data_IF_402371323834
#
_entry.id   IF_402371323834
#
_cell.length_a   1.000
_cell.length_b   1.000
_cell.length_c   1.000
_cell.angle_alpha   90.00
_cell.angle_beta   90.00
_cell.angle_gamma   90.00
#
_symmetry.space_group_name_H-M   'P 1'
#
loop_
_entity.id
_entity.type
_entity.pdbx_description
1 polymer ?
#
# COMPACT_ATOMS: atom_id res chain seq x y z
N UNK A 1 -4.38 -8.98 -1.71
CA UNK A 1 -5.04 -8.14 -2.01
C UNK A 1 -4.70 -7.15 -3.01
N UNK A 2 -5.59 -6.68 -3.99
CA UNK A 2 -5.23 -5.95 -5.31
C UNK A 2 -4.92 -4.30 -5.05
N UNK A 3 -3.78 -3.77 -4.88
CA UNK A 3 -4.16 -2.21 -4.29
C UNK A 3 -5.29 -1.56 -5.07
N UNK A 4 -5.00 -1.84 -6.22
CA UNK A 4 -6.37 -1.23 -7.26
C UNK A 4 -7.41 -1.20 -7.06
N UNK A 5 -7.78 -2.43 -6.22
CA UNK A 5 -9.02 -2.45 -5.50
C UNK A 5 -9.37 -1.82 -4.26
N UNK A 6 -8.35 -1.67 -3.84
CA UNK A 6 -7.95 -0.93 -2.10
C UNK A 6 -8.34 0.27 -2.84
N UNK A 7 -8.18 0.87 -3.74
CA UNK A 7 -7.60 2.71 -4.00
C UNK A 7 -9.06 2.56 -4.95
N UNK A 8 -9.66 1.79 -5.40
CA UNK A 8 -10.98 1.98 -6.76
C UNK A 8 -12.15 2.80 -5.60
N UNK A 9 -12.74 3.90 -6.57
CA UNK A 9 -13.48 4.95 -5.50
C UNK A 9 -13.26 5.50 -4.91
N UNK A 10 -11.60 5.67 -4.06
CA UNK A 10 -11.13 6.86 -3.53
C UNK A 10 -10.76 8.07 -3.87
N UNK A 11 -10.46 8.46 -3.08
CA UNK A 11 -9.73 9.93 -3.20
C UNK A 11 -8.67 10.30 -3.20
N UNK A 12 -7.49 11.02 -4.06
CA UNK A 12 -6.28 10.37 -3.69
C UNK A 12 -5.66 10.83 -1.96
N UNK A 13 -6.44 12.01 -1.38
CA UNK A 13 -6.42 12.59 -0.25
C UNK A 13 -6.82 11.95 0.62
N UNK A 14 -7.62 10.30 0.63
CA UNK A 14 -7.89 9.79 1.49
C UNK A 14 -6.82 8.91 2.02
N UNK A 15 -7.17 8.35 3.72
CA UNK A 15 -6.35 7.38 3.87
C UNK A 15 -7.49 6.28 3.74
N UNK A 16 -6.35 5.02 4.42
CA UNK A 16 -7.89 3.93 4.10
C UNK A 16 -6.90 3.46 5.55
N UNK A 17 -7.61 2.40 6.24
CA UNK A 17 -7.30 1.71 7.11
C UNK A 17 -7.47 -0.14 6.24
N UNK A 18 -5.65 -0.59 6.69
CA UNK A 18 -6.05 -2.10 6.41
C UNK A 18 -4.98 -2.35 7.52
N UNK A 19 -5.77 -3.59 8.24
CA UNK A 19 -5.51 -4.90 9.27
C UNK A 19 -5.21 -3.44 10.17
N UNK A 20 -5.65 -2.53 10.49
CA UNK A 20 -5.42 -1.45 11.85
C UNK A 20 -4.41 -0.62 11.37
N UNK A 21 -4.02 -0.16 10.41
CA UNK A 21 -2.85 -0.02 10.18
C UNK A 21 -3.53 1.48 8.73
N UNK A 22 -2.87 2.85 8.95
CA UNK A 22 -3.42 4.05 8.42
C UNK A 22 -3.01 4.06 7.26
N UNK A 23 -3.03 3.59 6.16
CA UNK A 23 -2.20 3.79 4.50
C UNK A 23 -3.07 5.33 3.59
N UNK A 24 -2.05 6.31 3.66
CA UNK A 24 -2.77 6.97 2.31
C UNK A 24 -2.73 6.36 0.71
N UNK A 25 -3.89 6.47 0.40
CA UNK A 25 -4.31 6.52 -1.26
C UNK A 25 -3.26 6.88 -2.23
N UNK A 26 -2.35 7.73 -1.51
CA UNK A 26 -1.17 8.63 -2.76
C UNK A 26 0.14 7.56 -2.56
N UNK A 27 -0.01 7.07 -1.39
CA UNK A 27 1.18 6.02 -1.10
C UNK A 27 1.38 4.88 -2.21
N UNK A 28 -0.41 4.54 -2.16
CA UNK A 28 -0.95 3.02 -2.87
C UNK A 28 -0.71 3.12 -4.82
N UNK A 29 -0.76 4.66 -4.90
CA UNK A 29 -1.01 5.32 -6.20
C UNK A 29 0.57 5.05 -6.80
N UNK A 30 1.45 5.63 -5.92
CA UNK A 30 2.72 5.66 -5.86
C UNK A 30 3.44 4.28 -6.07
N UNK A 31 3.11 3.10 -5.49
CA UNK A 31 3.64 2.22 -5.13
C UNK A 31 3.13 1.16 -6.81
N UNK A 32 1.64 1.94 -7.13
CA UNK A 32 0.95 1.28 -8.20
C UNK A 32 2.27 1.78 -9.89
N UNK A 33 2.22 2.60 -9.70
CA UNK A 33 3.15 3.25 -10.62
C UNK A 33 4.82 3.01 -10.70
N UNK A 34 5.52 2.84 -9.19
CA UNK A 34 6.50 1.77 -8.99
C UNK A 34 6.36 0.22 -9.33
N UNK A 35 5.33 -0.27 -10.18
CA UNK A 35 4.89 -1.90 -10.72
C UNK A 35 4.37 -2.66 -9.71
N UNK A 36 4.18 -2.14 -8.66
CA UNK A 36 3.27 -3.10 -7.68
C UNK A 36 1.98 -3.32 -7.55
N UNK A 37 1.56 -4.40 -7.68
CA UNK A 37 -0.39 -4.98 -8.09
C UNK A 37 -0.63 -5.10 -7.07
N UNK A 38 0.32 -5.84 -5.78
CA UNK A 38 -0.87 -6.66 -4.67
C UNK A 38 -0.05 -6.48 -3.05
N UNK A 39 -0.66 -5.88 -2.51
CA UNK A 39 -0.94 -5.73 -1.09
C UNK A 39 -0.93 -6.92 0.11
N UNK A 40 -0.38 -6.84 0.86
CA UNK A 40 -0.46 -7.85 2.07
C UNK A 40 -0.08 -6.88 3.31
N UNK A 41 -0.76 -6.22 4.30
CA UNK A 41 -0.58 -6.18 5.38
C UNK A 41 -0.51 -6.83 6.40
N UNK A 42 0.42 -7.01 7.74
CA UNK A 42 0.58 -7.90 8.51
C UNK A 42 0.70 -6.77 10.21
N UNK A 43 -0.08 -7.10 10.62
CA UNK A 43 -1.08 -6.57 11.67
C UNK A 43 0.14 -6.71 12.85
N UNK A 44 0.27 -8.02 12.97
CA UNK A 44 1.01 -8.22 14.18
C UNK A 44 2.92 -7.80 14.07
N UNK A 45 3.02 -7.73 13.08
CA UNK A 45 4.69 -7.12 12.45
C UNK A 45 4.66 -5.38 12.37
N UNK A 46 3.79 -5.05 12.11
CA UNK A 46 3.33 -3.67 11.37
C UNK A 46 4.35 -3.52 10.11
N UNK A 47 4.06 -4.53 9.21
CA UNK A 47 4.91 -4.68 7.90
C UNK A 47 4.00 -4.90 6.57
N UNK A 48 4.28 -4.35 5.23
CA UNK A 48 3.53 -4.57 4.59
C UNK A 48 4.38 -5.23 3.48
N UNK A 49 3.82 -6.58 2.87
CA UNK A 49 4.75 -7.26 1.59
C UNK A 49 3.88 -6.57 0.78
N UNK A 50 4.34 -5.97 -0.25
CA UNK A 50 3.99 -5.86 -1.40
C UNK A 50 4.88 -6.39 -2.81
N UNK A 51 3.86 -6.63 -3.70
CA UNK A 51 4.45 -7.48 -4.92
C UNK A 51 3.24 -7.37 -6.15
N UNK A 52 4.64 -7.06 -7.55
CA UNK A 52 4.16 -6.77 -8.82
C UNK A 52 4.47 -7.81 -9.92
N UNK A 53 4.45 -7.98 -11.24
CA UNK A 53 5.07 -8.68 -11.96
C UNK A 53 6.86 -9.13 -11.85
N UNK A 54 7.09 -7.56 -11.63
CA UNK A 54 8.82 -8.03 -11.78
C UNK A 54 9.78 -7.09 -10.46
N UNK A 55 9.08 -6.66 -9.26
CA UNK A 55 9.12 -6.35 -8.27
C UNK A 55 8.56 -6.68 -6.68
N UNK A 56 9.20 -6.92 -5.80
CA UNK A 56 8.86 -7.04 -4.36
C UNK A 56 9.42 -6.47 -3.54
N UNK A 57 8.79 -6.00 -2.50
CA UNK A 57 9.21 -5.46 -0.95
C UNK A 57 8.47 -5.31 -0.15
N UNK A 58 9.56 -5.46 1.07
CA UNK A 58 8.80 -5.26 2.68
C UNK A 58 8.79 -4.02 3.49
N UNK A 59 7.65 -3.72 3.07
CA UNK A 59 7.65 -1.78 3.90
C UNK A 59 7.21 -1.89 5.21
N UNK A 60 7.44 -1.08 6.08
CA UNK A 60 6.90 -0.55 7.34
C UNK A 60 5.63 0.87 7.14
N UNK A 61 5.22 0.40 7.99
CA UNK A 61 4.14 1.32 8.01
C UNK A 61 4.81 3.03 7.92
N UNK A 62 5.93 3.41 8.31
CA UNK A 62 6.99 4.77 8.35
C UNK A 62 7.11 5.22 6.57
N UNK A 63 7.87 3.84 6.48
CA UNK A 63 8.31 3.55 5.05
C UNK A 63 7.38 4.14 3.97
N UNK A 64 5.80 3.51 4.21
CA UNK A 64 4.67 3.15 3.24
C UNK A 64 3.97 4.83 3.48
N UNK A 65 4.45 5.47 4.09
CA UNK A 65 3.67 7.43 4.93
C UNK A 65 5.59 8.08 3.77
N UNK A 66 5.97 7.65 4.26
CA UNK A 66 7.04 8.49 2.85
C UNK A 66 6.98 8.33 1.39
N UNK A 67 6.73 7.32 1.07
CA UNK A 67 6.33 7.64 -0.46
C UNK A 67 4.40 7.97 -0.46
N UNK A 68 3.95 8.80 0.24
CA UNK A 68 3.11 9.67 0.18
C UNK A 68 2.98 11.20 -0.61
#
# INVERSE_FOLDING_TARGET
>A
MKIEELISGKNDNEVIEIEGVSIPISALKNLIKDGYVNLKAYKEEKTFSLWGKTCTACLTEQELREKA
#
